data_IF_693362757401
#
_entry.id   IF_693362757401
#
_cell.length_a   1.000
_cell.length_b   1.000
_cell.length_c   1.000
_cell.angle_alpha   90.00
_cell.angle_beta   90.00
_cell.angle_gamma   90.00
#
_symmetry.space_group_name_H-M   'P 1'
#
loop_
_entity.id
_entity.type
_entity.pdbx_description
1 polymer ?
#
# COMPACT_ATOMS: atom_id res chain seq x y z
N UNK A 1 30.48 -29.50 -37.12
CA UNK A 1 29.39 -30.61 -36.78
C UNK A 1 28.40 -29.86 -36.01
N UNK A 2 27.43 -30.77 -36.68
CA UNK A 2 25.87 -30.11 -36.55
C UNK A 2 25.42 -30.55 -35.19
N UNK A 3 24.91 -29.43 -34.41
CA UNK A 3 24.52 -29.84 -32.57
C UNK A 3 23.23 -30.60 -33.20
N UNK A 4 23.36 -31.57 -32.32
CA UNK A 4 22.27 -32.66 -31.78
C UNK A 4 21.50 -32.76 -30.78
N UNK A 5 20.72 -31.58 -30.98
CA UNK A 5 19.70 -31.27 -29.54
C UNK A 5 18.21 -30.68 -30.22
N UNK A 6 17.30 -31.04 -30.95
CA UNK A 6 16.20 -30.88 -31.38
C UNK A 6 15.63 -32.11 -31.28
N UNK A 7 15.28 -32.16 -30.08
CA UNK A 7 14.58 -33.59 -29.76
C UNK A 7 12.85 -33.16 -29.80
N UNK A 8 12.23 -33.34 -30.84
CA UNK A 8 10.86 -33.07 -31.45
C UNK A 8 10.28 -33.60 -29.76
N UNK A 9 9.19 -32.76 -29.24
CA UNK A 9 8.09 -32.94 -28.37
C UNK A 9 7.39 -31.72 -29.10
N UNK A 10 6.74 -31.59 -30.14
CA UNK A 10 5.28 -30.70 -30.58
C UNK A 10 4.21 -31.44 -30.01
N UNK A 11 3.73 -31.12 -28.49
CA UNK A 11 2.57 -31.50 -28.32
C UNK A 11 1.72 -30.17 -29.52
N UNK A 12 1.08 -31.19 -30.43
CA UNK A 12 -0.14 -30.34 -31.09
C UNK A 12 -1.05 -29.91 -30.33
N UNK A 13 -1.08 -28.21 -30.17
CA UNK A 13 -2.31 -27.72 -29.31
C UNK A 13 -3.33 -28.52 -29.73
N UNK A 14 -4.18 -28.79 -28.67
CA UNK A 14 -5.47 -29.36 -28.86
C UNK A 14 -6.60 -28.65 -29.90
N UNK A 15 -7.19 -28.38 -30.36
CA UNK A 15 -7.63 -27.95 -31.24
C UNK A 15 -8.60 -27.03 -30.52
N UNK A 16 -9.14 -25.51 -30.21
CA UNK A 16 -9.80 -24.54 -29.81
C UNK A 16 -11.16 -25.13 -30.38
N UNK A 17 -12.38 -26.05 -29.45
CA UNK A 17 -13.19 -26.06 -30.39
C UNK A 17 -13.87 -24.67 -30.49
N UNK A 18 -14.35 -24.68 -32.13
CA UNK A 18 -14.74 -23.87 -32.53
C UNK A 18 -16.60 -23.87 -32.26
N UNK A 19 -17.12 -22.78 -31.88
CA UNK A 19 -18.29 -22.66 -31.38
C UNK A 19 -18.87 -22.61 -32.69
N UNK A 20 -19.82 -24.13 -32.58
CA UNK A 20 -21.00 -23.52 -33.87
C UNK A 20 -22.43 -22.93 -33.02
N UNK A 21 -22.32 -21.94 -33.44
CA UNK A 21 -24.00 -21.38 -33.37
C UNK A 21 -24.93 -22.12 -34.12
N UNK A 22 -25.99 -22.85 -33.26
CA UNK A 22 -26.79 -23.10 -33.94
C UNK A 22 -27.62 -24.48 -33.02
N UNK A 23 -27.38 -24.79 -31.72
CA UNK A 23 -28.08 -25.85 -31.01
C UNK A 23 -28.97 -24.75 -30.41
N UNK A 24 -30.36 -24.83 -30.00
CA UNK A 24 -31.15 -24.32 -29.38
C UNK A 24 -30.80 -24.52 -27.77
N UNK A 25 -30.63 -23.94 -26.95
CA UNK A 25 -30.06 -24.82 -25.51
C UNK A 25 -31.46 -24.35 -25.11
N UNK A 26 -32.55 -25.00 -24.67
CA UNK A 26 -34.12 -24.99 -23.80
C UNK A 26 -33.50 -24.06 -23.17
N UNK A 27 -34.35 -23.01 -22.99
CA UNK A 27 -34.54 -21.61 -21.81
C UNK A 27 -34.85 -22.67 -20.75
N UNK A 28 -33.59 -22.73 -19.52
CA UNK A 28 -34.09 -22.96 -18.22
C UNK A 28 -34.05 -21.92 -17.40
N UNK A 29 -35.14 -21.43 -16.99
CA UNK A 29 -35.55 -20.22 -16.05
C UNK A 29 -34.48 -20.53 -15.04
N UNK A 30 -33.88 -19.67 -15.07
CA UNK A 30 -33.14 -19.77 -14.04
C UNK A 30 -33.64 -18.73 -12.82
N UNK A 31 -34.33 -19.59 -11.80
CA UNK A 31 -34.80 -18.91 -10.57
C UNK A 31 -33.59 -18.09 -9.74
N UNK A 32 -33.70 -17.08 -9.65
CA UNK A 32 -33.12 -15.95 -9.38
C UNK A 32 -33.75 -15.69 -7.98
N UNK A 33 -33.05 -16.95 -6.72
CA UNK A 33 -33.66 -15.95 -5.29
C UNK A 33 -32.34 -15.50 -4.60
N UNK A 34 -31.83 -14.50 -4.36
CA UNK A 34 -30.88 -13.91 -4.34
C UNK A 34 -30.97 -14.28 -2.38
N UNK A 35 -30.36 -14.98 -1.84
CA UNK A 35 -30.24 -14.84 -0.38
C UNK A 35 -29.43 -14.23 0.40
N UNK A 36 -28.90 -13.01 0.14
CA UNK A 36 -27.68 -12.11 0.79
C UNK A 36 -28.03 -12.05 1.74
N UNK A 37 -27.02 -13.20 2.60
CA UNK A 37 -27.02 -13.28 3.66
C UNK A 37 -25.72 -14.19 4.07
N UNK A 38 -24.17 -13.07 3.80
CA UNK A 38 -23.46 -13.65 4.58
C UNK A 38 -22.88 -13.28 6.13
N UNK A 39 -24.12 -14.27 6.48
CA UNK A 39 -23.53 -14.15 8.11
C UNK A 39 -23.33 -15.27 8.76
N UNK A 40 -22.01 -15.64 8.89
CA UNK A 40 -20.84 -16.60 9.47
C UNK A 40 -21.90 -17.43 10.34
N UNK A 41 -22.13 -18.73 8.34
CA UNK A 41 -22.78 -20.16 8.64
C UNK A 41 -21.48 -21.17 9.58
N UNK A 42 -21.29 -20.75 11.19
CA UNK A 42 -21.19 -21.71 11.73
C UNK A 42 -21.85 -22.78 11.71
N UNK A 43 -21.58 -23.96 11.07
CA UNK A 43 -22.24 -25.18 11.39
C UNK A 43 -22.64 -25.73 12.60
N UNK A 44 -23.92 -25.85 12.84
CA UNK A 44 -23.69 -26.06 14.47
C UNK A 44 -22.85 -27.55 14.97
N UNK A 45 -22.53 -27.20 16.11
CA UNK A 45 -21.47 -28.54 16.30
C UNK A 45 -21.85 -29.93 16.02
N UNK A 46 -23.10 -30.61 15.99
CA UNK A 46 -23.85 -31.52 16.04
C UNK A 46 -23.84 -31.97 14.49
N UNK A 47 -23.89 -31.38 13.39
CA UNK A 47 -23.92 -31.64 11.93
C UNK A 47 -22.78 -31.86 11.01
N UNK A 48 -21.40 -31.38 11.77
CA UNK A 48 -20.40 -31.20 11.50
C UNK A 48 -19.65 -32.50 11.67
N UNK A 49 -19.79 -33.34 12.56
CA UNK A 49 -19.87 -34.69 12.82
C UNK A 49 -20.37 -35.46 12.28
N UNK A 50 -21.22 -35.36 11.23
CA UNK A 50 -21.84 -36.18 9.84
C UNK A 50 -20.74 -36.45 8.66
N UNK A 51 -20.44 -37.21 8.12
CA UNK A 51 -19.54 -37.42 6.92
C UNK A 51 -20.30 -36.63 6.10
N UNK A 52 -21.56 -36.27 5.99
CA UNK A 52 -22.25 -35.10 4.67
C UNK A 52 -22.19 -33.92 5.53
N UNK A 53 -21.84 -33.58 6.66
CA UNK A 53 -21.02 -32.38 6.83
C UNK A 53 -19.73 -32.09 7.25
N UNK A 54 -19.03 -32.95 7.39
CA UNK A 54 -17.43 -33.29 6.64
C UNK A 54 -17.20 -32.59 5.26
N UNK A 55 -17.89 -33.66 4.51
CA UNK A 55 -17.81 -33.43 3.07
C UNK A 55 -18.53 -32.07 2.38
N UNK A 56 -19.50 -31.47 3.07
CA UNK A 56 -19.76 -30.01 2.86
C UNK A 56 -19.12 -28.86 3.38
N UNK A 57 -18.28 -29.37 4.60
CA UNK A 57 -17.02 -28.01 4.85
C UNK A 57 -15.86 -28.24 4.60
N UNK A 58 -15.65 -29.45 3.44
CA UNK A 58 -14.62 -29.83 2.50
C UNK A 58 -15.33 -28.90 1.34
N UNK A 59 -15.81 -29.22 0.48
CA UNK A 59 -16.58 -28.50 -0.39
C UNK A 59 -16.21 -26.77 0.05
N UNK A 60 -17.24 -26.20 0.88
CA UNK A 60 -17.16 -25.23 0.93
C UNK A 60 -15.49 -24.06 1.24
N UNK A 61 -14.72 -25.05 1.89
CA UNK A 61 -12.97 -24.50 1.87
C UNK A 61 -12.40 -24.55 0.52
N UNK A 62 -12.87 -25.64 -0.87
CA UNK A 62 -12.68 -25.80 -1.84
C UNK A 62 -12.88 -24.51 -2.67
N UNK A 63 -14.66 -24.49 -2.51
CA UNK A 63 -15.12 -23.28 -3.10
C UNK A 63 -14.14 -22.07 -2.72
N UNK A 64 -13.95 -21.45 -1.55
CA UNK A 64 -12.93 -20.32 -0.97
C UNK A 64 -11.86 -20.60 -1.49
N UNK A 65 -11.05 -21.54 -1.92
CA UNK A 65 -9.79 -21.18 -2.47
C UNK A 65 -9.91 -21.00 -4.16
N UNK A 66 -10.70 -21.83 -5.03
CA UNK A 66 -11.05 -21.37 -6.12
C UNK A 66 -11.35 -19.80 -5.99
N UNK A 67 -12.33 -19.42 -5.58
CA UNK A 67 -12.63 -18.04 -5.37
C UNK A 67 -12.13 -16.74 -4.90
N UNK A 68 -10.85 -17.75 -3.88
CA UNK A 68 -9.42 -16.59 -4.43
C UNK A 68 -8.71 -16.56 -4.77
N UNK A 69 -8.45 -17.43 -6.02
CA UNK A 69 -7.69 -17.92 -7.01
C UNK A 69 -8.15 -16.98 -8.03
N UNK A 70 -9.71 -16.95 -8.11
CA UNK A 70 -10.45 -15.70 -8.72
C UNK A 70 -9.92 -14.55 -8.99
N UNK A 71 -10.68 -13.95 -7.69
CA UNK A 71 -10.28 -12.11 -6.80
C UNK A 71 -9.11 -12.38 -7.38
N UNK A 72 -7.89 -13.15 -7.45
CA UNK A 72 -6.45 -12.78 -7.43
C UNK A 72 -6.31 -12.92 -8.90
N UNK A 73 -7.44 -13.64 -10.07
CA UNK A 73 -6.71 -13.09 -11.32
C UNK A 73 -7.84 -11.86 -11.90
N UNK A 74 -9.41 -11.87 -10.87
CA UNK A 74 -9.53 -10.38 -11.40
C UNK A 74 -9.30 -9.07 -11.21
N UNK A 75 -8.28 -9.23 -9.91
CA UNK A 75 -7.59 -8.11 -9.53
C UNK A 75 -6.17 -8.14 -10.54
N UNK A 76 -5.47 -8.98 -11.04
CA UNK A 76 -4.69 -8.75 -12.35
C UNK A 76 -5.14 -7.99 -13.22
N UNK A 77 -6.38 -8.51 -14.08
CA UNK A 77 -7.23 -8.00 -15.02
C UNK A 77 -7.85 -6.75 -14.63
N UNK A 78 -7.78 -6.35 -13.73
CA UNK A 78 -8.08 -4.45 -13.46
C UNK A 78 -6.89 -4.25 -13.38
N UNK A 79 -5.67 -4.38 -12.49
CA UNK A 79 -4.48 -3.58 -12.94
C UNK A 79 -3.72 -3.06 -14.06
N UNK A 80 -4.38 -4.55 -15.37
CA UNK A 80 -4.00 -4.40 -16.58
C UNK A 80 -4.93 -3.38 -17.30
N UNK A 81 -6.11 -3.70 -16.75
CA UNK A 81 -6.83 -2.73 -17.87
C UNK A 81 -6.63 -0.96 -17.54
N UNK A 82 -6.13 -0.54 -15.96
CA UNK A 82 -6.02 1.07 -15.31
C UNK A 82 -4.55 1.29 -16.38
N UNK A 83 -3.83 0.07 -15.98
CA UNK A 83 -2.41 0.55 -16.98
C UNK A 83 -2.82 0.54 -18.38
N UNK A 84 -3.36 -0.02 -18.97
CA UNK A 84 -4.17 0.29 -20.59
C UNK A 84 -4.64 1.83 -20.79
N UNK A 85 -5.42 2.17 -20.02
CA UNK A 85 -6.51 2.91 -19.44
C UNK A 85 -5.28 3.97 -19.70
N UNK A 86 -4.61 4.48 -18.68
CA UNK A 86 -3.38 5.28 -18.04
C UNK A 86 -2.56 5.55 -19.52
N UNK A 87 -1.96 4.56 -20.38
CA UNK A 87 -1.58 4.63 -21.28
C UNK A 87 -2.75 5.60 -22.48
N UNK A 88 -3.81 5.32 -22.19
CA UNK A 88 -4.40 5.96 -23.27
C UNK A 88 -5.06 7.22 -23.55
N UNK A 89 -4.27 7.62 -22.62
CA UNK A 89 -4.69 8.90 -21.99
C UNK A 89 -3.50 9.87 -22.74
N UNK A 90 -4.17 11.40 -22.77
CA UNK A 90 -3.30 12.11 -23.21
C UNK A 90 -2.89 12.57 -21.99
N UNK A 91 -0.99 13.38 -22.48
CA UNK A 91 -0.33 13.31 -21.45
C UNK A 91 -0.45 14.68 -20.47
N UNK A 92 -2.04 15.66 -21.19
CA UNK A 92 -2.50 16.53 -19.94
C UNK A 92 -3.57 15.86 -19.65
N UNK A 93 -3.97 15.11 -19.37
CA UNK A 93 -5.27 14.15 -18.56
C UNK A 93 -4.32 13.55 -17.42
N UNK A 94 -3.22 12.88 -18.14
CA UNK A 94 -2.47 12.25 -17.13
C UNK A 94 -2.08 13.49 -16.21
N UNK A 95 -1.52 14.14 -16.43
CA UNK A 95 -0.64 15.33 -15.33
C UNK A 95 -2.11 15.97 -14.66
N UNK A 96 -3.10 16.44 -15.01
CA UNK A 96 -4.14 16.46 -14.01
C UNK A 96 -4.42 15.51 -12.79
N UNK A 97 -4.76 14.07 -13.64
CA UNK A 97 -4.81 12.99 -12.54
C UNK A 97 -3.90 12.83 -11.72
N UNK A 98 -2.39 12.84 -12.09
CA UNK A 98 -0.99 12.71 -10.89
C UNK A 98 -1.10 14.17 -9.83
N UNK A 99 -1.74 15.30 -10.73
CA UNK A 99 -1.84 16.26 -9.64
C UNK A 99 -2.68 16.58 -9.09
N UNK A 100 -4.25 15.95 -8.81
CA UNK A 100 -5.22 15.63 -8.33
C UNK A 100 -5.08 14.47 -6.87
N UNK A 101 -4.30 13.57 -7.48
CA UNK A 101 -3.61 12.29 -6.62
C UNK A 101 -2.61 12.64 -5.97
N UNK A 102 -1.22 13.27 -5.76
CA UNK A 102 -0.41 14.32 -5.33
C UNK A 102 -1.07 15.00 -4.00
N UNK A 103 -2.15 16.26 -4.75
CA UNK A 103 -2.67 16.97 -3.62
C UNK A 103 -3.52 16.54 -2.46
N UNK A 104 -4.39 15.18 -2.99
CA UNK A 104 -4.94 14.16 -2.20
C UNK A 104 -4.19 13.62 -1.28
N UNK A 105 -2.93 12.93 -1.80
CA UNK A 105 -1.90 12.42 -0.97
C UNK A 105 -1.62 13.70 0.30
N UNK A 106 -0.75 14.79 -0.55
CA UNK A 106 -0.43 15.49 0.73
C UNK A 106 -1.25 16.31 1.58
N UNK A 107 -2.40 16.32 1.30
CA UNK A 107 -4.23 16.46 2.49
C UNK A 107 -4.16 15.88 3.22
N UNK A 108 -3.92 14.40 3.21
CA UNK A 108 -3.92 13.24 3.97
C UNK A 108 -2.78 13.62 4.93
N UNK A 109 -1.97 13.76 4.24
CA UNK A 109 -0.59 13.76 4.82
C UNK A 109 -0.49 14.65 6.31
N UNK A 110 -1.12 16.07 5.34
CA UNK A 110 -1.07 17.27 6.90
C UNK A 110 -2.00 16.95 7.27
N UNK A 111 -3.15 16.97 7.22
CA UNK A 111 -4.12 16.41 8.25
C UNK A 111 -3.59 15.63 9.30
N UNK A 112 -2.55 14.69 9.27
CA UNK A 112 -2.00 14.10 10.07
C UNK A 112 -1.12 14.09 10.73
N UNK A 113 -0.32 15.00 10.07
CA UNK A 113 1.18 15.72 10.52
C UNK A 113 0.78 16.91 11.11
N UNK A 114 1.29 17.11 13.07
CA UNK A 114 1.44 18.83 13.53
C UNK A 114 2.23 19.41 12.71
N UNK A 115 2.34 20.71 13.39
CA UNK A 115 3.30 21.89 12.74
C UNK A 115 4.34 21.32 13.86
N UNK A 116 5.57 20.80 12.51
CA UNK A 116 6.77 20.59 12.61
C UNK A 116 7.57 22.12 13.71
N UNK A 117 7.99 21.09 14.89
CA UNK A 117 8.93 22.40 15.88
C UNK A 117 10.75 22.56 15.23
N UNK A 118 10.39 23.35 15.51
CA UNK A 118 12.42 23.89 15.11
C UNK A 118 13.67 23.05 15.77
N UNK A 119 14.19 22.00 15.19
CA UNK A 119 14.76 21.65 15.59
C UNK A 119 14.50 20.17 16.61
N UNK A 120 13.25 19.86 16.31
CA UNK A 120 12.60 18.13 16.33
C UNK A 120 13.39 16.89 16.36
N UNK A 121 13.59 16.20 16.86
CA UNK A 121 14.42 14.93 16.70
C UNK A 121 13.67 14.46 15.15
N UNK A 122 14.24 13.98 14.24
CA UNK A 122 13.29 12.79 13.10
C UNK A 122 13.41 11.59 13.46
N UNK A 123 12.04 11.09 13.46
CA UNK A 123 11.62 9.62 13.65
C UNK A 123 10.86 9.27 12.76
N UNK A 124 11.90 8.10 12.24
CA UNK A 124 11.90 7.71 10.83
C UNK A 124 10.75 6.54 11.46
N UNK A 125 9.64 6.34 10.51
CA UNK A 125 8.58 5.38 10.76
C UNK A 125 8.57 4.50 10.41
N UNK A 126 10.24 3.70 10.23
CA UNK A 126 10.52 2.29 10.02
C UNK A 126 10.14 1.33 8.76
N UNK A 127 10.77 0.75 8.30
CA UNK A 127 10.52 0.00 6.95
C UNK A 127 9.69 -1.59 7.54
N UNK A 128 9.92 -2.14 8.63
CA UNK A 128 9.42 -3.29 9.28
C UNK A 128 8.01 -3.26 9.61
N UNK A 129 7.14 -4.47 9.05
CA UNK A 129 5.82 -4.71 9.64
C UNK A 129 4.70 -3.05 9.07
N UNK A 130 5.06 -2.77 7.71
CA UNK A 130 4.10 -1.95 7.10
C UNK A 130 3.39 -3.08 6.12
N UNK A 131 1.80 -2.66 5.91
CA UNK A 131 1.05 -3.94 5.37
C UNK A 131 0.90 -5.38 6.09
N UNK A 132 1.32 -5.67 7.17
CA UNK A 132 1.22 -7.03 7.76
C UNK A 132 -0.28 -7.28 8.46
N UNK A 133 -0.63 -6.25 9.33
CA UNK A 133 -1.68 -6.40 10.33
C UNK A 133 -2.04 -4.87 10.79
N UNK A 134 -3.62 -5.18 10.55
CA UNK A 134 -4.37 -3.68 10.86
C UNK A 134 -4.23 -2.63 11.81
N UNK A 135 -3.71 -3.77 12.99
CA UNK A 135 -2.99 -3.32 14.05
C UNK A 135 -1.63 -2.44 14.18
N UNK A 136 -1.08 -2.40 13.37
CA UNK A 136 0.53 -2.29 13.21
C UNK A 136 0.40 -1.03 12.57
N UNK A 137 -0.99 -0.71 11.30
CA UNK A 137 -0.76 0.23 10.73
C UNK A 137 -1.65 1.41 11.64
N UNK A 138 -2.78 0.95 12.38
CA UNK A 138 -3.33 1.66 13.48
C UNK A 138 -2.34 2.62 13.84
N UNK A 139 -1.41 2.45 14.47
CA UNK A 139 -0.35 2.35 15.09
C UNK A 139 1.08 2.94 14.63
N UNK A 140 1.00 2.87 12.69
CA UNK A 140 1.95 3.91 11.74
C UNK A 140 1.21 4.80 11.69
N UNK A 141 0.32 4.95 11.94
CA UNK A 141 -0.69 6.67 11.69
C UNK A 141 -1.03 7.60 12.13
N UNK A 142 -0.07 7.39 13.75
CA UNK A 142 -0.30 8.67 15.02
C UNK A 142 1.27 9.67 14.13
N UNK A 143 0.90 10.48 14.90
CA UNK A 143 1.92 11.65 14.44
C UNK A 143 3.09 11.29 15.74
N UNK A 144 4.44 10.80 15.29
CA UNK A 144 5.47 10.85 15.66
C UNK A 144 6.20 11.69 16.35
N UNK A 145 5.97 12.94 15.20
CA UNK A 145 7.04 14.12 14.77
C UNK A 145 6.39 15.63 16.16
N UNK A 146 5.16 15.43 16.37
CA UNK A 146 4.54 16.30 17.27
C UNK A 146 4.67 15.39 18.96
N UNK A 147 5.07 14.33 18.73
CA UNK A 147 5.50 13.80 20.65
C UNK A 147 6.44 14.54 20.91
N UNK A 148 6.28 15.13 22.42
CA UNK A 148 7.32 15.98 23.21
C UNK A 148 7.52 14.48 24.14
N UNK A 149 8.86 14.88 24.88
CA UNK A 149 9.79 14.23 26.08
C UNK A 149 9.23 15.09 27.23
N UNK A 150 9.04 14.47 28.24
CA UNK A 150 8.96 15.62 29.55
C UNK A 150 9.96 16.46 30.00
N UNK A 151 11.16 16.21 29.43
CA UNK A 151 12.31 16.56 29.63
C UNK A 151 13.04 17.81 28.42
N UNK A 152 12.11 17.76 27.10
CA UNK A 152 12.50 18.46 26.03
C UNK A 152 11.91 19.90 26.19
N UNK A 153 12.80 21.27 26.17
CA UNK A 153 12.26 22.55 26.28
C UNK A 153 11.62 22.92 25.27
N UNK A 154 10.48 23.43 25.68
CA UNK A 154 9.54 23.67 24.35
C UNK A 154 9.83 25.37 23.36
N UNK A 155 10.69 26.11 23.77
CA UNK A 155 11.11 26.74 22.94
C UNK A 155 12.99 26.94 22.81
N UNK A 156 13.34 25.89 21.74
CA UNK A 156 14.80 26.05 21.67
C UNK A 156 15.55 27.54 21.47
N UNK A 157 14.55 28.29 20.85
CA UNK A 157 15.11 29.40 20.60
C UNK A 157 15.96 30.58 21.67
N UNK A 158 15.14 30.09 22.66
CA UNK A 158 15.61 31.12 23.38
C UNK A 158 16.97 30.45 24.34
N UNK A 159 17.19 29.12 23.78
CA UNK A 159 18.71 29.01 24.34
C UNK A 159 19.68 29.70 23.63
N UNK A 160 20.84 29.69 24.41
CA UNK A 160 22.07 29.93 23.87
C UNK A 160 22.61 29.07 23.00
N UNK A 161 23.38 29.30 21.69
CA UNK A 161 23.70 28.88 20.10
C UNK A 161 24.50 27.59 20.35
N UNK A 162 25.17 27.59 21.64
CA UNK A 162 25.66 26.09 21.96
C UNK A 162 25.02 24.84 21.85
N UNK A 163 23.69 25.13 23.08
CA UNK A 163 22.81 24.69 23.11
C UNK A 163 21.38 24.30 21.92
N UNK A 164 21.29 24.75 21.22
CA UNK A 164 20.34 24.89 20.05
C UNK A 164 20.71 23.41 19.57
N UNK A 165 20.37 22.13 19.81
CA UNK A 165 20.92 21.12 19.09
C UNK A 165 19.29 20.45 19.22
N UNK A 166 19.56 19.50 17.93
CA UNK A 166 18.28 18.38 17.84
C UNK A 166 18.20 17.73 19.14
N UNK A 167 19.12 17.20 19.49
CA UNK A 167 18.74 16.45 20.55
C UNK A 167 19.78 16.67 21.71
N UNK A 168 19.37 16.50 23.12
CA UNK A 168 19.96 17.07 24.47
C UNK A 168 21.50 16.48 25.04
N UNK A 169 20.71 14.91 24.85
CA UNK A 169 21.87 13.71 25.26
C UNK A 169 23.19 14.09 24.32
N UNK A 170 23.22 14.76 23.34
CA UNK A 170 24.56 14.99 22.41
C UNK A 170 25.33 15.94 22.71
N UNK A 171 24.58 17.45 24.16
CA UNK A 171 25.47 18.47 24.41
C UNK A 171 27.18 17.55 25.13
N UNK A 172 27.98 18.44 24.44
CA UNK A 172 29.01 17.88 24.81
C UNK A 172 29.84 16.26 24.67
N UNK A 173 29.29 15.43 23.64
CA UNK A 173 29.62 14.80 23.07
C UNK A 173 30.50 15.32 22.29
N UNK A 174 31.42 14.09 21.82
CA UNK A 174 32.46 14.37 20.64
C UNK A 174 31.74 14.15 19.31
N UNK A 175 32.01 14.52 18.11
CA UNK A 175 31.50 14.16 16.99
C UNK A 175 30.30 14.79 16.53
N UNK A 176 30.05 16.03 17.05
CA UNK A 176 28.72 17.18 15.83
C UNK A 176 29.36 17.93 15.24
N UNK A 177 28.39 17.69 13.46
CA UNK A 177 28.56 18.52 12.69
C UNK A 177 28.83 19.80 12.52
N UNK A 178 29.51 20.63 12.16
CA UNK A 178 29.75 21.46 11.92
C UNK A 178 28.75 22.87 11.53
N UNK A 179 28.17 21.83 10.41
CA UNK A 179 26.82 22.36 9.69
C UNK A 179 25.73 22.10 10.74
N UNK A 180 25.08 23.71 10.43
CA UNK A 180 23.70 23.27 11.28
C UNK A 180 22.15 23.23 10.37
N UNK A 181 21.99 24.25 9.92
CA UNK A 181 20.99 24.24 8.85
C UNK A 181 21.36 24.90 7.72
N UNK A 182 20.97 25.11 6.51
CA UNK A 182 20.48 25.42 5.34
C UNK A 182 20.64 27.00 5.47
N UNK A 183 19.79 27.39 6.01
CA UNK A 183 19.55 29.18 5.75
C UNK A 183 20.56 29.64 6.51
N UNK A 184 21.41 29.29 7.40
CA UNK A 184 22.52 29.68 8.58
C UNK A 184 23.88 29.03 7.36
N UNK A 185 23.83 28.14 6.57
CA UNK A 185 25.12 28.59 6.17
C UNK A 185 24.75 28.19 4.29
N UNK A 186 23.80 28.75 3.70
CA UNK A 186 23.58 29.07 2.46
C UNK A 186 24.53 30.70 2.36
N UNK A 187 25.55 30.26 1.59
CA UNK A 187 26.71 31.95 1.07
C UNK A 187 26.09 31.97 -0.48
N UNK A 188 25.15 31.77 -0.69
CA UNK A 188 23.98 32.14 -2.19
C UNK A 188 24.21 32.97 -2.33
N UNK A 189 23.81 33.22 -3.71
CA UNK A 189 23.45 34.64 -3.80
C UNK A 189 22.16 35.46 -3.75
N UNK A 190 21.51 34.47 -3.64
CA UNK A 190 19.98 34.51 -2.70
C UNK A 190 19.91 35.36 -1.36
N UNK A 191 20.92 34.59 -0.59
CA UNK A 191 20.83 34.41 0.52
C UNK A 191 21.67 35.61 1.21
N UNK A 192 22.61 36.71 0.07
CA UNK A 192 23.13 37.56 0.42
C UNK A 192 22.06 38.69 0.26
N UNK A 193 21.60 38.53 -0.36
CA UNK A 193 20.46 39.67 -0.70
C UNK A 193 19.45 39.75 0.70
N UNK A 194 19.12 38.64 1.17
CA UNK A 194 18.50 38.69 2.64
C UNK A 194 18.60 39.29 3.82
N UNK A 195 20.18 39.48 3.62
CA UNK A 195 21.05 39.72 4.83
C UNK A 195 21.36 41.27 5.20
N UNK A 196 20.49 41.78 4.13
CA UNK A 196 20.79 43.46 4.32
C UNK A 196 19.03 44.09 4.37
#
# INVERSE_FOLDING_TARGET
MPNPAKRMTAQPSRPVQRHRPGKAVAEEESSDEEDTTSASAQLLPGVASSDRGQHAAWRLRELKRLQRDREALVAREGEIEELERRRNLTAEEREAEDRAFLAAQKAGRDQTRGPGRVLAKYHHKGAFFRGADDDTEALAQRDLMGATFQDDVADKAALPEYMRVRDMAKLGRKGRTRYMDLKTEDTGRRALLARW
#
